data_IF_552466860393
#
_entry.id   IF_552466860393
#
_cell.length_a   1.000
_cell.length_b   1.000
_cell.length_c   1.000
_cell.angle_alpha   90.00
_cell.angle_beta   90.00
_cell.angle_gamma   90.00
#
_symmetry.space_group_name_H-M   'P 1'
#
loop_
_entity.id
_entity.type
_entity.pdbx_description
1 polymer ?
#
# COMPACT_ATOMS: atom_id res chain seq x y z
N UNK A 1 -13.49 18.03 24.75
CA UNK A 1 -12.66 18.45 24.11
C UNK A 1 -13.26 18.30 22.30
N UNK A 2 -12.77 19.66 21.44
CA UNK A 2 -13.62 20.22 20.65
C UNK A 2 -13.22 19.69 19.47
N UNK A 3 -13.30 18.27 19.35
CA UNK A 3 -12.74 17.70 17.50
C UNK A 3 -14.03 17.25 16.72
N UNK A 4 -13.49 16.93 16.03
CA UNK A 4 -14.87 16.46 15.14
C UNK A 4 -15.22 14.60 15.32
N UNK A 5 -16.25 14.66 15.94
CA UNK A 5 -16.71 13.10 16.19
C UNK A 5 -17.05 12.32 15.25
N UNK A 6 -18.09 12.95 14.16
CA UNK A 6 -17.77 12.30 12.86
C UNK A 6 -16.88 11.66 12.31
N UNK A 7 -15.71 12.69 12.17
CA UNK A 7 -14.72 11.80 12.10
C UNK A 7 -13.85 10.51 12.84
N UNK A 8 -14.18 10.76 14.09
CA UNK A 8 -13.41 9.85 15.25
C UNK A 8 -14.26 8.21 15.05
N UNK A 9 -15.68 8.54 14.63
CA UNK A 9 -16.36 7.56 14.59
C UNK A 9 -16.35 6.62 13.22
N UNK A 10 -16.39 7.33 12.36
CA UNK A 10 -15.82 6.94 10.82
C UNK A 10 -14.40 6.21 10.56
N UNK A 11 -13.26 6.74 11.28
CA UNK A 11 -12.47 5.73 11.62
C UNK A 11 -12.05 4.71 12.58
N UNK A 12 -12.72 4.72 13.52
CA UNK A 12 -13.09 4.02 14.77
C UNK A 12 -13.99 2.63 14.09
N UNK A 13 -14.72 2.91 13.25
CA UNK A 13 -15.88 2.43 12.61
C UNK A 13 -14.76 1.12 11.22
N UNK A 14 -14.57 2.13 10.50
CA UNK A 14 -12.69 1.73 9.89
C UNK A 14 -12.31 0.51 10.73
N UNK A 15 -11.56 1.08 12.09
CA UNK A 15 -10.44 0.50 12.44
C UNK A 15 -11.19 -0.98 13.02
N UNK A 16 -12.67 -1.20 13.58
CA UNK A 16 -13.34 -2.22 13.55
C UNK A 16 -12.88 -3.70 13.03
N UNK A 17 -13.02 -3.07 11.53
CA UNK A 17 -13.05 -3.96 10.56
C UNK A 17 -11.47 -5.18 10.37
N UNK A 18 -10.53 -4.05 10.82
CA UNK A 18 -9.34 -4.87 11.33
C UNK A 18 -9.01 -6.11 12.16
N UNK A 19 -10.28 -5.91 13.04
CA UNK A 19 -9.88 -6.85 14.29
C UNK A 19 -11.46 -7.70 14.96
N UNK A 20 -12.09 -7.66 13.35
CA UNK A 20 -13.06 -8.40 13.07
C UNK A 20 -13.21 -9.94 12.77
N UNK A 21 -13.68 -10.69 13.68
CA UNK A 21 -13.99 -12.37 13.52
C UNK A 21 -15.16 -12.47 13.18
N UNK A 22 -15.38 -13.62 13.05
CA UNK A 22 -16.70 -14.85 13.28
C UNK A 22 -17.67 -13.91 12.42
N UNK A 23 -17.35 -13.84 11.18
CA UNK A 23 -17.89 -13.00 9.87
C UNK A 23 -18.89 -14.47 9.32
N UNK A 24 -20.74 -13.93 9.50
CA UNK A 24 -21.07 -14.25 8.66
C UNK A 24 -22.05 -13.79 7.90
N UNK A 25 -21.77 -14.29 6.70
CA UNK A 25 -22.40 -13.31 5.46
C UNK A 25 -24.20 -12.82 5.63
N UNK A 26 -24.29 -11.75 5.09
CA UNK A 26 -25.79 -10.99 5.68
C UNK A 26 -26.64 -11.42 7.28
N UNK A 27 -25.55 -11.43 8.08
CA UNK A 27 -25.79 -11.84 9.96
C UNK A 27 -24.61 -10.89 10.25
N UNK A 28 -23.65 -10.28 9.89
CA UNK A 28 -22.90 -9.53 10.28
C UNK A 28 -21.83 -9.68 10.89
N UNK A 29 -21.08 -9.62 11.77
CA UNK A 29 -19.53 -9.87 12.68
C UNK A 29 -19.28 -9.66 14.09
N UNK A 30 -18.49 -10.36 14.51
CA UNK A 30 -18.07 -10.13 15.72
C UNK A 30 -16.67 -8.69 15.76
N UNK A 31 -16.50 -8.26 16.30
CA UNK A 31 -14.85 -7.31 16.42
C UNK A 31 -14.51 -7.60 17.77
N UNK A 32 -13.55 -7.35 18.20
CA UNK A 32 -12.84 -7.02 19.23
C UNK A 32 -13.28 -5.22 19.80
N UNK A 33 -13.60 -5.56 21.00
CA UNK A 33 -13.54 -3.62 21.13
C UNK A 33 -12.54 -3.13 22.45
N UNK A 34 -12.45 -2.06 22.52
CA UNK A 34 -11.03 -1.14 22.63
C UNK A 34 -11.21 -0.07 22.70
N UNK A 35 -12.01 0.94 22.00
CA UNK A 35 -11.92 2.15 21.77
C UNK A 35 -12.67 3.49 22.98
N UNK A 36 -12.56 4.17 22.95
CA UNK A 36 -13.38 5.44 23.77
C UNK A 36 -14.52 4.71 24.28
N UNK A 37 -15.16 4.95 25.01
CA UNK A 37 -16.76 4.78 25.39
C UNK A 37 -17.92 5.55 24.69
N UNK A 38 -17.35 6.93 24.59
CA UNK A 38 -18.64 7.78 23.76
C UNK A 38 -18.63 7.58 22.16
N UNK A 39 -17.60 7.23 22.02
CA UNK A 39 -17.57 6.94 20.17
C UNK A 39 -18.20 5.72 20.00
N UNK A 40 -17.91 4.27 20.98
CA UNK A 40 -18.98 3.21 20.81
C UNK A 40 -19.95 3.39 20.76
N UNK A 41 -20.85 4.29 21.80
CA UNK A 41 -22.34 4.32 22.15
C UNK A 41 -22.44 5.45 20.46
N UNK A 42 -21.79 6.43 20.03
CA UNK A 42 -22.38 6.86 19.08
C UNK A 42 -22.93 5.96 17.70
N UNK A 43 -21.54 4.82 18.24
CA UNK A 43 -21.68 4.07 16.70
C UNK A 43 -22.98 3.22 17.10
N UNK A 44 -23.03 2.72 17.84
CA UNK A 44 -24.37 2.12 18.84
C UNK A 44 -25.54 2.74 18.34
N UNK A 45 -25.76 4.29 18.06
CA UNK A 45 -26.81 4.59 17.95
C UNK A 45 -27.09 4.96 16.66
N UNK A 46 -26.36 4.89 15.78
CA UNK A 46 -25.92 4.83 14.42
C UNK A 46 -26.47 3.28 13.61
N UNK A 47 -26.49 2.36 14.97
CA UNK A 47 -26.91 1.03 14.38
C UNK A 47 -26.23 0.21 13.94
N UNK A 48 -24.61 0.62 14.08
CA UNK A 48 -23.37 -0.61 13.33
C UNK A 48 -23.10 -1.67 13.97
N UNK A 49 -23.43 -1.24 15.70
CA UNK A 49 -22.95 -2.35 16.52
C UNK A 49 -23.62 -2.70 17.71
N UNK A 50 -24.07 -3.34 18.25
CA UNK A 50 -24.84 -3.82 19.28
C UNK A 50 -24.35 -2.67 20.50
N UNK A 51 -25.10 -3.01 21.69
CA UNK A 51 -24.59 -1.94 22.49
C UNK A 51 -23.36 -2.86 23.47
N UNK A 52 -22.39 -1.89 23.27
CA UNK A 52 -21.13 -1.98 23.72
C UNK A 52 -20.92 -1.98 25.50
N UNK A 53 -22.02 -1.51 26.31
CA UNK A 53 -21.46 -1.38 27.45
C UNK A 53 -21.69 -3.05 28.15
N UNK A 54 -20.65 -3.09 28.91
CA UNK A 54 -20.04 -4.58 29.39
C UNK A 54 -18.85 -5.33 29.45
N UNK A 55 -18.75 -6.16 30.33
CA UNK A 55 -17.45 -7.08 30.26
C UNK A 55 -17.07 -8.06 29.33
N UNK A 56 -17.90 -7.80 28.04
CA UNK A 56 -17.73 -9.04 26.92
C UNK A 56 -16.50 -8.07 26.11
N UNK A 57 -15.29 -8.97 25.75
CA UNK A 57 -14.56 -8.73 25.00
C UNK A 57 -14.93 -8.34 23.76
N UNK A 58 -15.68 -8.60 22.90
CA UNK A 58 -15.60 -8.72 21.63
C UNK A 58 -17.42 -7.81 21.68
N UNK A 59 -17.68 -7.20 20.41
CA UNK A 59 -18.78 -6.82 20.23
C UNK A 59 -19.56 -7.17 18.97
N UNK A 60 -20.60 -7.49 18.94
CA UNK A 60 -21.71 -7.61 17.75
C UNK A 60 -21.33 -6.40 16.38
N UNK A 61 -21.50 -6.52 14.99
CA UNK A 61 -21.40 -5.85 14.06
C UNK A 61 -22.71 -6.75 13.61
N UNK A 62 -23.78 -5.05 13.29
CA UNK A 62 -24.78 -5.31 11.96
C UNK A 62 -23.94 -5.78 10.77
N UNK A 63 -24.86 -6.39 9.80
CA UNK A 63 -24.99 -6.04 8.73
C UNK A 63 -24.29 -4.78 7.85
N UNK A 64 -24.96 -4.42 8.49
CA UNK A 64 -24.69 -2.21 7.33
C UNK A 64 -23.74 -2.22 8.38
N UNK A 65 -23.37 -2.33 9.42
CA UNK A 65 -21.99 -1.98 10.39
C UNK A 65 -21.03 -2.59 9.48
N UNK A 66 -21.09 -3.86 9.73
CA UNK A 66 -19.75 -4.45 8.83
C UNK A 66 -19.20 -4.03 7.68
N UNK A 67 -19.75 -4.28 6.94
CA UNK A 67 -20.05 -3.70 5.48
C UNK A 67 -19.52 -2.12 5.21
N UNK A 68 -19.98 -1.26 6.18
CA UNK A 68 -19.28 0.14 5.93
C UNK A 68 -18.48 0.23 6.97
N UNK A 69 -17.45 -0.86 7.73
CA UNK A 69 -16.37 -0.92 8.30
C UNK A 69 -15.74 -1.16 7.10
N UNK A 70 -15.94 -1.92 6.42
CA UNK A 70 -14.91 -2.50 5.63
C UNK A 70 -14.71 -1.17 4.18
N UNK A 71 -16.00 -0.89 3.95
CA UNK A 71 -15.39 0.37 2.54
C UNK A 71 -14.91 1.42 3.76
N UNK A 72 -14.95 1.97 4.61
CA UNK A 72 -13.70 2.60 5.59
C UNK A 72 -12.96 2.70 5.46
N UNK A 73 -12.50 1.56 5.82
CA UNK A 73 -11.27 0.33 6.11
C UNK A 73 -9.80 0.34 4.56
N UNK A 74 -11.02 0.10 3.42
CA UNK A 74 -10.28 0.68 2.41
C UNK A 74 -10.57 2.00 1.84
N UNK A 75 -11.09 2.60 2.29
CA UNK A 75 -10.90 4.27 1.77
C UNK A 75 -9.78 4.81 2.51
N UNK A 76 -9.81 4.58 3.94
CA UNK A 76 -8.53 5.00 4.67
C UNK A 76 -6.93 4.65 4.73
N UNK A 77 -7.47 3.56 4.90
CA UNK A 77 -6.20 2.05 4.84
C UNK A 77 -5.53 1.67 3.83
N UNK A 78 -6.25 1.19 2.84
CA UNK A 78 -5.72 0.70 2.00
C UNK A 78 -4.54 1.64 1.28
N UNK A 79 -3.07 1.32 1.10
CA UNK A 79 -2.50 1.96 0.16
C UNK A 79 -3.09 1.76 -1.19
N UNK A 80 -3.37 3.37 -2.23
CA UNK A 80 -3.21 3.49 -3.07
C UNK A 80 -1.94 2.54 -3.68
N UNK A 81 -2.38 1.69 -4.70
CA UNK A 81 -1.61 0.99 -5.39
C UNK A 81 -0.87 2.40 -6.54
N UNK A 82 -0.30 2.89 -6.12
CA UNK A 82 0.20 3.79 -7.50
C UNK A 82 0.75 3.26 -8.65
N UNK A 83 0.20 3.12 -9.63
CA UNK A 83 1.08 2.58 -10.92
C UNK A 83 2.03 2.85 -11.10
N UNK A 84 3.15 1.88 -10.96
CA UNK A 84 4.72 1.88 -11.03
C UNK A 84 4.86 2.75 -12.15
N UNK A 85 5.17 4.57 -12.42
CA UNK A 85 5.02 5.43 -13.54
C UNK A 85 5.94 4.44 -14.34
N UNK A 86 4.91 4.48 -15.92
CA UNK A 86 6.25 3.97 -16.53
C UNK A 86 7.38 4.63 -16.85
N UNK A 87 8.00 4.02 -16.65
CA UNK A 87 9.63 4.63 -16.49
C UNK A 87 9.75 5.39 -18.34
N UNK A 88 10.07 6.80 -17.65
CA UNK A 88 9.88 7.45 -18.64
C UNK A 88 11.10 7.14 -19.93
N UNK A 89 10.82 6.61 -20.77
CA UNK A 89 12.01 6.08 -21.94
C UNK A 89 11.87 7.36 -23.24
N UNK A 90 13.11 7.56 -23.73
CA UNK A 90 13.59 8.13 -24.72
C UNK A 90 13.26 7.01 -25.89
N UNK A 91 12.71 7.31 -27.10
CA UNK A 91 12.57 6.36 -28.05
C UNK A 91 13.85 5.41 -28.14
N UNK A 92 15.30 5.95 -28.33
CA UNK A 92 16.20 4.65 -28.43
C UNK A 92 16.00 4.13 -27.33
N UNK A 93 16.04 4.33 -25.74
CA UNK A 93 16.34 3.26 -24.62
C UNK A 93 15.08 2.63 -24.66
N UNK A 94 14.22 2.94 -25.04
CA UNK A 94 13.21 2.06 -24.89
C UNK A 94 13.02 0.76 -25.78
N UNK A 95 13.45 0.83 -26.78
CA UNK A 95 13.97 -0.06 -28.32
C UNK A 95 15.23 -1.35 -27.32
N UNK A 96 16.08 0.00 -27.23
CA UNK A 96 16.98 -1.23 -26.87
C UNK A 96 16.81 -2.00 -25.33
N UNK A 97 16.17 -1.66 -24.43
CA UNK A 97 15.44 -2.15 -23.30
C UNK A 97 14.45 -3.33 -23.67
N UNK A 98 13.47 -2.85 -24.31
CA UNK A 98 12.71 -4.02 -25.07
C UNK A 98 13.33 -5.35 -26.27
N UNK A 99 14.75 -5.15 -26.75
CA UNK A 99 15.84 -5.95 -26.74
C UNK A 99 16.14 -7.28 -26.03
N UNK A 100 16.15 -6.90 -24.90
CA UNK A 100 16.51 -7.50 -23.58
C UNK A 100 15.71 -8.43 -23.34
N UNK A 101 15.88 -10.04 -22.61
CA UNK A 101 15.07 -10.89 -22.64
C UNK A 101 14.33 -10.46 -21.46
N UNK A 102 13.35 -10.48 -21.04
CA UNK A 102 12.45 -10.24 -19.80
C UNK A 102 13.37 -10.79 -18.47
N UNK A 103 13.75 -11.92 -17.97
CA UNK A 103 14.16 -12.36 -17.23
C UNK A 103 15.75 -12.04 -16.82
N UNK A 104 16.47 -11.43 -18.06
CA UNK A 104 17.41 -10.58 -18.07
C UNK A 104 17.03 -8.86 -17.54
N UNK A 105 15.95 -8.23 -17.95
CA UNK A 105 15.33 -7.22 -17.72
C UNK A 105 15.47 -7.43 -15.91
N UNK A 106 15.08 -8.08 -15.11
CA UNK A 106 14.70 -8.66 -13.85
C UNK A 106 16.15 -8.46 -13.12
N UNK A 107 16.97 -9.41 -13.67
CA UNK A 107 18.27 -9.53 -12.73
C UNK A 107 18.96 -8.22 -13.06
N UNK A 108 19.06 -7.08 -13.66
CA UNK A 108 19.32 -5.99 -14.13
C UNK A 108 18.45 -4.87 -12.92
N UNK A 109 17.73 -5.15 -12.77
CA UNK A 109 16.96 -4.23 -11.87
C UNK A 109 17.05 -5.08 -10.31
N UNK A 110 17.43 -5.91 -10.60
CA UNK A 110 17.34 -6.72 -8.63
C UNK A 110 18.59 -6.42 -8.45
N UNK A 111 19.41 -5.71 -9.34
CA UNK A 111 21.57 -6.34 -9.09
C UNK A 111 22.06 -4.79 -9.31
N UNK A 112 21.30 -3.93 -8.57
CA UNK A 112 21.80 -2.01 -9.04
C UNK A 112 22.70 -2.02 -7.30
N UNK A 113 23.90 -1.35 -8.01
CA UNK A 113 24.90 -0.41 -6.33
C UNK A 113 24.11 0.24 -5.82
N UNK A 114 24.22 0.50 -4.31
CA UNK A 114 23.66 1.75 -4.04
C UNK A 114 24.37 2.22 -2.91
N UNK A 115 25.02 3.80 -3.18
CA UNK A 115 25.78 4.26 -2.44
C UNK A 115 25.69 4.43 -1.02
N UNK A 116 24.32 4.55 -0.78
CA UNK A 116 23.74 4.82 0.65
C UNK A 116 23.61 3.43 1.47
N UNK A 117 23.22 2.44 0.92
CA UNK A 117 23.19 0.88 1.30
C UNK A 117 24.67 0.27 1.29
N UNK A 118 25.50 0.64 0.81
CA UNK A 118 26.56 -0.39 0.82
C UNK A 118 26.57 -1.69 0.18
N UNK A 119 25.63 -1.65 -0.84
CA UNK A 119 25.19 -3.34 -1.77
C UNK A 119 24.12 -3.04 -2.59
N UNK A 120 24.60 -4.90 -3.28
CA UNK A 120 23.13 -4.67 -4.48
C UNK A 120 21.93 -4.82 -3.81
N UNK A 121 20.94 -3.52 -4.34
CA UNK A 121 19.46 -3.54 -4.31
C UNK A 121 18.78 -3.21 -5.32
N UNK A 122 17.50 -3.67 -5.23
CA UNK A 122 16.53 -3.13 -6.21
C UNK A 122 15.99 -2.01 -6.39
N UNK A 123 16.08 -1.90 -7.64
CA UNK A 123 15.99 -0.40 -8.03
C UNK A 123 14.43 -0.71 -8.60
N UNK A 124 13.90 0.39 -8.30
CA UNK A 124 12.44 0.93 -8.44
C UNK A 124 13.20 2.25 -9.90
N UNK A 125 12.89 1.15 -11.33
CA UNK A 125 13.21 2.25 -12.06
C UNK A 125 12.74 3.12 -12.58
N UNK A 126 12.77 4.97 -12.87
CA UNK A 126 12.11 5.60 -13.01
C UNK A 126 12.65 6.46 -13.90
N UNK A 127 13.79 6.24 -15.04
CA UNK A 127 13.47 6.43 -16.60
C UNK A 127 14.50 6.35 -16.88
N UNK A 128 14.86 6.08 -18.29
CA UNK A 128 16.05 5.26 -18.94
C UNK A 128 16.30 6.00 -20.55
N UNK A 129 17.60 6.66 -20.27
CA UNK A 129 18.03 7.34 -21.79
C UNK A 129 19.74 6.53 -22.32
N UNK A 130 19.41 7.00 -23.66
CA UNK A 130 20.61 6.68 -23.91
C UNK A 130 21.60 7.46 -23.98
N UNK A 131 22.83 7.11 -23.42
CA UNK A 131 24.29 8.30 -23.29
C UNK A 131 25.32 6.74 -24.05
N UNK A 132 25.74 8.06 -25.59
CA UNK A 132 26.43 7.31 -26.07
C UNK A 132 25.42 6.04 -26.83
N UNK A 133 26.40 4.57 -26.78
CA UNK A 133 26.21 3.38 -26.79
C UNK A 133 25.74 2.60 -25.59
N UNK A 134 25.42 3.22 -24.31
CA UNK A 134 24.92 2.60 -23.26
C UNK A 134 23.72 3.30 -23.12
N UNK A 135 23.19 2.62 -22.56
CA UNK A 135 22.08 2.73 -21.49
C UNK A 135 21.95 2.52 -20.27
N UNK A 136 21.61 3.77 -20.00
CA UNK A 136 21.71 4.08 -18.62
C UNK A 136 20.26 4.69 -17.97
N UNK A 137 19.65 3.61 -17.02
CA UNK A 137 18.74 3.20 -16.03
C UNK A 137 18.63 4.22 -15.05
N UNK A 138 17.46 5.04 -14.41
CA UNK A 138 17.47 6.02 -12.99
C UNK A 138 16.83 5.61 -12.40
N UNK A 139 16.78 5.39 -11.45
CA UNK A 139 15.78 5.63 -10.50
C UNK A 139 16.04 5.44 -8.60
N UNK A 140 15.60 5.16 -8.14
CA UNK A 140 15.55 4.96 -6.53
C UNK A 140 15.96 3.24 -5.84
N UNK A 141 16.20 3.35 -4.83
CA UNK A 141 16.76 2.15 -4.28
C UNK A 141 15.26 2.09 -3.22
N UNK A 142 14.70 0.73 -3.71
CA UNK A 142 13.74 0.33 -2.92
C UNK A 142 13.87 0.03 -1.25
N UNK A 143 15.09 -0.37 -0.97
CA UNK A 143 15.41 0.03 0.50
C UNK A 143 15.36 1.08 1.19
N UNK A 144 16.52 1.58 0.45
CA UNK A 144 16.57 3.03 1.69
C UNK A 144 16.06 4.52 0.79
N UNK A 145 15.22 4.41 -0.19
CA UNK A 145 14.77 5.63 -1.39
C UNK A 145 15.65 6.28 -1.79
N UNK A 146 16.93 6.24 -1.71
CA UNK A 146 18.48 7.02 -2.51
C UNK A 146 18.47 6.71 -3.80
N UNK A 147 18.83 8.18 -4.59
CA UNK A 147 19.45 8.07 -6.10
C UNK A 147 20.01 7.01 -6.36
N UNK A 148 20.07 6.08 -7.23
CA UNK A 148 20.80 5.04 -8.11
C UNK A 148 20.41 4.75 -9.19
N UNK A 149 21.39 4.23 -10.10
CA UNK A 149 21.49 3.78 -11.74
C UNK A 149 22.27 2.88 -11.53
N UNK A 150 21.70 2.11 -13.05
CA UNK A 150 22.48 1.37 -13.67
C UNK A 150 22.81 0.85 -15.12
N UNK A 151 24.17 0.86 -15.34
CA UNK A 151 24.47 1.59 -16.96
C UNK A 151 24.53 -0.05 -17.45
N UNK A 152 24.16 0.09 -18.71
CA UNK A 152 24.44 -1.52 -18.91
C UNK A 152 25.11 -0.91 -20.85
N UNK A 153 26.58 -1.99 -21.00
CA UNK A 153 27.30 -1.29 -22.08
C UNK A 153 26.89 -2.04 -22.65
N UNK A 154 26.77 -1.28 -24.39
CA UNK A 154 26.73 -2.41 -26.08
C UNK A 154 27.69 -3.96 -25.47
N UNK A 155 27.18 -4.58 -26.13
CA UNK A 155 28.08 -6.05 -25.98
C UNK A 155 29.30 -5.60 -27.41
N UNK A 156 30.40 -5.61 -26.77
CA UNK A 156 31.33 -5.73 -27.73
C UNK A 156 31.70 -6.69 -28.52
N UNK A 157 31.81 -6.68 -29.97
CA UNK A 157 31.40 -7.66 -30.94
C UNK A 157 33.11 -8.63 -31.11
#
# INVERSE_FOLDING_TARGET
MNYDEDKIDEYTLALLYLVTHDRQEGFGARAWKGFDWDTMNRLYEKGYISNPIGKAKSIAMTEEGFLKSEELFERHFLKKIQPIPFPKMTPPAKKRWDEIPEQMRKKILENVWCSKCLTMVKLQLREGRMSGRSLVLKGVCNTCGGEAARVIEPVEE
#
